data_IF_077556594256
#
_entry.id   IF_077556594256
#
_cell.length_a   1.000
_cell.length_b   1.000
_cell.length_c   1.000
_cell.angle_alpha   90.00
_cell.angle_beta   90.00
_cell.angle_gamma   90.00
#
_symmetry.space_group_name_H-M   'P 1'
#
loop_
_entity.id
_entity.type
_entity.pdbx_description
1 polymer ?
#
# COMPACT_ATOMS: atom_id res chain seq x y z
N UNK A 1 -16.42 -17.73 3.95
CA UNK A 1 -15.81 -17.90 5.04
C UNK A 1 -16.27 -16.42 5.71
N UNK A 2 -16.69 -16.38 6.64
CA UNK A 2 -17.33 -14.76 6.80
C UNK A 2 -16.43 -14.28 8.44
N UNK A 3 -15.13 -13.93 8.64
CA UNK A 3 -14.88 -13.83 9.55
C UNK A 3 -14.60 -11.99 10.17
N UNK A 4 -15.22 -11.71 10.91
CA UNK A 4 -15.64 -10.39 11.50
C UNK A 4 -14.36 -9.73 11.71
N UNK A 5 -14.32 -8.44 10.70
CA UNK A 5 -13.56 -7.47 10.48
C UNK A 5 -12.73 -6.63 11.53
N UNK A 6 -13.13 -7.32 12.81
CA UNK A 6 -11.86 -6.77 14.01
C UNK A 6 -11.08 -7.87 14.09
N UNK A 7 -11.26 -9.12 13.97
CA UNK A 7 -10.37 -9.94 14.74
C UNK A 7 -8.35 -9.96 14.07
N UNK A 8 -7.82 -9.58 14.63
CA UNK A 8 -6.11 -9.35 14.41
C UNK A 8 -5.90 -10.87 13.59
N UNK A 9 -6.46 -11.60 14.22
CA UNK A 9 -6.07 -13.21 13.59
C UNK A 9 -6.20 -13.39 12.14
N UNK A 10 -6.21 -12.55 10.92
CA UNK A 10 -6.28 -12.46 9.83
C UNK A 10 -4.63 -11.63 9.35
N UNK A 11 -4.08 -11.15 10.39
CA UNK A 11 -2.50 -10.78 10.22
C UNK A 11 -1.67 -11.91 10.84
N UNK A 12 -2.17 -13.09 11.48
CA UNK A 12 -1.27 -14.12 12.22
C UNK A 12 -1.29 -15.30 10.42
N UNK A 13 -2.43 -15.24 9.57
CA UNK A 13 -2.07 -16.08 8.40
C UNK A 13 -1.25 -15.85 7.64
N UNK A 14 -0.74 -14.70 7.85
CA UNK A 14 0.60 -14.43 6.91
C UNK A 14 1.86 -15.12 7.47
N UNK A 15 2.20 -15.47 8.60
CA UNK A 15 3.25 -16.62 9.35
C UNK A 15 3.01 -18.11 9.26
N UNK A 16 4.14 -18.82 9.17
CA UNK A 16 3.52 -19.91 9.24
C UNK A 16 3.44 -20.64 11.06
N UNK A 17 2.51 -21.53 11.27
CA UNK A 17 2.44 -21.82 12.53
C UNK A 17 3.41 -22.44 12.84
N UNK A 18 4.28 -23.46 11.99
CA UNK A 18 5.04 -24.35 11.87
C UNK A 18 6.40 -23.66 11.97
N UNK A 19 6.75 -22.16 11.32
CA UNK A 19 8.13 -22.01 11.90
C UNK A 19 8.65 -22.30 13.43
N UNK A 20 9.79 -22.52 13.41
CA UNK A 20 10.48 -23.42 14.44
C UNK A 20 11.90 -22.21 14.91
N UNK A 21 12.11 -21.64 14.17
CA UNK A 21 13.12 -20.35 14.60
C UNK A 21 12.84 -19.18 14.10
N UNK A 22 13.34 -18.08 14.44
CA UNK A 22 12.92 -16.46 13.70
C UNK A 22 12.90 -16.54 12.56
N UNK A 23 14.05 -16.75 11.54
CA UNK A 23 14.98 -17.12 10.46
C UNK A 23 13.74 -17.61 9.12
N UNK A 24 12.81 -18.73 9.97
CA UNK A 24 11.40 -19.19 9.19
C UNK A 24 10.38 -17.95 9.28
N UNK A 25 10.50 -16.67 9.87
CA UNK A 25 9.34 -15.82 9.72
C UNK A 25 9.79 -14.65 8.61
N UNK A 26 9.35 -14.45 7.35
CA UNK A 26 9.34 -13.52 6.93
C UNK A 26 9.66 -12.15 7.59
N UNK A 27 10.44 -11.06 7.21
CA UNK A 27 11.28 -9.85 8.05
C UNK A 27 9.79 -8.76 7.47
N UNK A 28 9.29 -8.60 8.95
CA UNK A 28 8.42 -8.06 8.17
C UNK A 28 7.74 -6.54 9.17
N UNK A 29 7.18 -5.72 8.42
CA UNK A 29 6.61 -4.42 8.97
C UNK A 29 4.58 -4.24 9.10
N UNK A 30 4.46 -4.39 10.53
CA UNK A 30 2.76 -4.05 10.37
C UNK A 30 2.49 -2.92 10.69
N UNK A 31 1.69 -2.27 10.00
CA UNK A 31 1.20 -0.98 10.33
C UNK A 31 0.03 -0.72 10.41
N UNK A 32 -0.30 0.08 11.79
CA UNK A 32 -1.92 0.13 12.23
C UNK A 32 -1.90 1.09 12.16
N UNK A 33 -3.15 1.99 12.77
CA UNK A 33 -3.86 2.73 12.85
C UNK A 33 -3.89 3.41 14.53
N UNK A 34 -3.70 2.47 15.54
CA UNK A 34 -3.56 2.90 16.83
C UNK A 34 -3.06 2.28 17.84
N UNK A 35 -2.08 2.84 18.53
CA UNK A 35 -1.57 2.51 19.70
C UNK A 35 -1.91 0.86 20.02
N UNK A 36 -3.33 0.72 20.44
CA UNK A 36 -4.05 -0.06 21.04
C UNK A 36 -3.94 -1.00 20.04
N UNK A 37 -4.31 -1.14 18.74
CA UNK A 37 -4.04 -2.38 18.28
C UNK A 37 -2.98 -2.62 17.75
N UNK A 38 -1.69 -2.10 17.82
CA UNK A 38 -0.43 -2.84 17.59
C UNK A 38 -0.26 -3.66 18.77
N UNK A 39 -0.59 -3.15 20.28
CA UNK A 39 -0.19 -4.24 21.00
C UNK A 39 -1.28 -5.36 21.22
N UNK A 40 -2.71 -5.12 20.59
CA UNK A 40 -3.46 -6.41 19.72
C UNK A 40 -3.00 -7.65 19.10
N UNK A 41 -2.54 -6.60 17.91
CA UNK A 41 -2.49 -7.05 16.74
C UNK A 41 -1.22 -7.83 17.52
N UNK A 42 0.35 -7.70 17.94
CA UNK A 42 1.45 -8.16 18.30
C UNK A 42 0.85 -9.54 19.32
N UNK A 43 0.33 -9.26 20.14
CA UNK A 43 -0.21 -10.34 21.31
C UNK A 43 -1.07 -11.52 20.56
N UNK A 44 -2.01 -11.20 19.31
CA UNK A 44 -2.78 -12.34 18.71
C UNK A 44 -1.40 -12.91 17.70
N UNK A 45 -0.51 -12.74 17.33
CA UNK A 45 0.25 -12.54 16.30
C UNK A 45 1.38 -14.01 17.72
N UNK A 46 1.85 -13.36 18.65
CA UNK A 46 2.54 -13.70 19.71
C UNK A 46 1.74 -15.07 19.97
N UNK A 47 0.47 -15.06 19.96
CA UNK A 47 -0.31 -16.23 20.54
C UNK A 47 -0.50 -17.43 19.22
N UNK A 48 -0.37 -16.83 18.37
CA UNK A 48 -0.79 -17.93 16.83
C UNK A 48 0.81 -18.97 16.67
N UNK A 49 1.90 -18.18 17.07
CA UNK A 49 3.22 -18.63 16.60
C UNK A 49 3.22 -19.60 17.91
N UNK A 50 4.45 -20.21 17.47
CA UNK A 50 5.11 -20.97 19.10
C UNK A 50 5.70 -20.31 20.30
N UNK A 51 5.33 -20.56 21.27
CA UNK A 51 5.71 -19.55 22.45
C UNK A 51 6.82 -19.20 22.49
N UNK A 52 7.61 -20.03 21.96
CA UNK A 52 9.72 -19.65 21.62
C UNK A 52 9.66 -18.39 20.80
N UNK A 53 8.95 -18.42 19.74
CA UNK A 53 9.30 -17.27 19.10
C UNK A 53 8.10 -15.83 19.52
N UNK A 54 7.75 -15.71 20.43
CA UNK A 54 6.88 -14.50 21.22
C UNK A 54 8.14 -13.48 20.98
N UNK A 55 9.03 -13.57 21.23
CA UNK A 55 9.98 -12.98 21.17
C UNK A 55 10.41 -11.87 20.12
N UNK A 56 10.19 -12.82 19.10
CA UNK A 56 10.50 -12.47 17.26
C UNK A 56 9.42 -11.46 17.27
N UNK A 57 8.01 -11.05 17.58
CA UNK A 57 7.22 -9.86 17.45
C UNK A 57 7.15 -8.78 18.36
N UNK A 58 7.38 -7.48 18.01
CA UNK A 58 7.37 -6.31 19.03
C UNK A 58 6.46 -4.94 18.39
N UNK A 59 5.72 -4.54 19.47
CA UNK A 59 5.04 -3.15 19.39
C UNK A 59 5.56 -2.35 19.25
N UNK A 60 5.78 -1.66 18.33
CA UNK A 60 6.83 0.04 18.42
C UNK A 60 5.50 1.10 17.76
N UNK A 61 5.46 1.39 19.08
CA UNK A 61 4.44 3.05 19.41
C UNK A 61 5.53 4.27 19.87
N UNK A 62 4.87 5.31 19.38
CA UNK A 62 5.09 6.52 20.27
C UNK A 62 5.54 6.40 22.23
N UNK A 63 5.15 5.86 22.20
CA UNK A 63 5.34 5.49 23.61
C UNK A 63 6.28 4.68 23.66
N UNK A 64 7.15 4.76 24.70
CA UNK A 64 8.96 4.43 24.92
C UNK A 64 9.83 5.55 25.25
N UNK A 65 11.22 5.50 25.74
CA UNK A 65 12.36 6.08 25.61
C UNK A 65 12.84 5.80 24.35
N UNK A 66 13.78 7.17 24.00
CA UNK A 66 13.95 6.74 22.51
C UNK A 66 15.08 6.32 22.81
N UNK A 67 15.86 5.73 23.90
CA UNK A 67 17.05 4.31 24.25
C UNK A 67 15.80 2.83 23.74
N UNK A 68 14.54 2.61 24.27
CA UNK A 68 14.05 1.34 23.88
C UNK A 68 13.65 1.53 22.99
N UNK A 69 13.24 3.02 21.83
CA UNK A 69 13.06 2.54 20.62
C UNK A 69 14.33 2.22 19.64
N UNK A 70 15.31 2.71 20.07
CA UNK A 70 16.70 2.56 19.21
C UNK A 70 17.02 1.20 19.49
N UNK A 71 16.95 0.40 20.58
CA UNK A 71 16.85 -0.83 21.22
C UNK A 71 16.71 -2.05 20.24
N UNK A 72 14.70 -1.53 20.74
CA UNK A 72 14.05 -2.42 19.17
C UNK A 72 14.31 -2.00 17.28
N UNK A 73 14.86 -1.08 17.06
CA UNK A 73 15.09 -1.05 15.72
C UNK A 73 16.22 -1.67 15.90
N UNK A 74 17.56 -1.35 16.47
CA UNK A 74 18.92 -2.08 16.22
C UNK A 74 18.67 -3.96 16.49
N UNK A 75 17.68 -4.24 17.31
CA UNK A 75 16.94 -5.74 17.25
C UNK A 75 16.71 -6.15 16.01
N UNK A 76 15.68 -5.13 15.14
CA UNK A 76 15.06 -6.01 14.18
C UNK A 76 15.98 -5.57 12.99
N UNK A 77 17.01 -4.55 12.81
CA UNK A 77 18.44 -4.42 11.98
C UNK A 77 19.46 -5.22 11.74
N UNK A 78 19.58 -5.65 12.87
CA UNK A 78 20.74 -6.17 13.20
C UNK A 78 20.88 -8.04 13.84
N UNK A 79 20.01 -8.53 14.55
CA UNK A 79 19.62 -9.38 14.94
C UNK A 79 18.35 -10.37 13.99
N UNK A 80 18.88 -11.36 14.00
CA UNK A 80 18.06 -12.52 13.52
C UNK A 80 16.53 -12.84 14.25
N UNK A 81 16.90 -12.36 15.12
CA UNK A 81 15.17 -12.32 16.25
C UNK A 81 14.66 -11.72 16.41
N UNK A 82 14.10 -10.76 16.30
CA UNK A 82 12.81 -10.15 15.88
C UNK A 82 12.96 -9.37 14.64
N UNK A 83 11.55 -10.29 14.20
CA UNK A 83 11.19 -10.40 12.69
C UNK A 83 9.76 -9.70 12.33
N UNK A 84 8.83 -9.45 13.34
CA UNK A 84 7.45 -9.01 12.97
C UNK A 84 8.15 -7.51 13.94
N UNK A 85 7.46 -6.02 13.43
CA UNK A 85 7.68 -5.11 13.62
C UNK A 85 6.27 -4.71 13.67
N UNK A 86 5.18 -4.39 14.71
CA UNK A 86 4.07 -4.14 14.47
C UNK A 86 3.91 -2.56 15.03
N UNK A 87 3.86 -1.41 13.70
CA UNK A 87 4.11 -0.08 14.20
C UNK A 87 2.60 0.73 14.21
N UNK A 88 2.67 2.01 14.83
CA UNK A 88 1.72 2.87 14.41
C UNK A 88 2.16 3.75 13.25
N UNK A 89 1.43 4.15 12.03
CA UNK A 89 1.38 5.40 11.31
C UNK A 89 2.54 6.13 11.94
N UNK A 90 2.01 6.51 12.32
CA UNK A 90 2.84 8.29 13.30
C UNK A 90 3.93 7.91 13.90
N UNK A 91 4.11 6.61 14.50
CA UNK A 91 5.59 6.17 15.11
C UNK A 91 6.25 4.76 13.93
N UNK A 92 6.06 4.51 13.14
CA UNK A 92 6.83 4.21 12.29
C UNK A 92 6.92 5.41 10.75
N UNK A 93 6.64 6.38 10.90
CA UNK A 93 7.16 7.33 10.74
C UNK A 93 8.38 8.02 10.77
N UNK A 94 9.43 8.01 10.59
CA UNK A 94 11.09 8.24 10.22
C UNK A 94 11.52 7.13 10.67
N UNK A 95 11.19 5.48 10.55
CA UNK A 95 11.86 4.26 10.53
C UNK A 95 12.57 4.37 9.46
N UNK A 96 13.93 4.41 9.12
CA UNK A 96 14.54 3.79 8.12
C UNK A 96 15.28 2.80 7.80
N UNK A 97 13.88 1.90 7.90
CA UNK A 97 14.22 0.26 6.95
C UNK A 97 14.21 0.14 6.06
N UNK A 98 15.35 0.14 5.40
CA UNK A 98 15.24 -1.15 4.14
C UNK A 98 15.17 -2.38 4.28
N UNK A 99 15.13 -3.48 3.57
CA UNK A 99 15.28 -4.95 3.18
C UNK A 99 14.40 -5.46 4.26
N UNK A 100 13.23 -4.97 4.00
CA UNK A 100 12.05 -5.92 4.78
C UNK A 100 11.14 -6.98 3.49
N UNK A 101 11.04 -8.11 4.11
CA UNK A 101 10.17 -8.78 3.18
C UNK A 101 8.77 -8.67 2.74
N UNK A 102 8.27 -8.24 3.72
CA UNK A 102 6.54 -7.98 3.73
C UNK A 102 6.30 -6.77 4.69
N UNK A 103 5.61 -5.53 4.19
CA UNK A 103 5.04 -4.96 4.69
C UNK A 103 3.52 -5.30 4.63
N UNK A 104 2.88 -4.90 5.76
CA UNK A 104 1.55 -4.99 5.67
C UNK A 104 0.72 -3.71 5.94
N UNK A 105 -0.11 -3.31 5.47
CA UNK A 105 -1.03 -1.86 6.14
C UNK A 105 -2.27 -2.51 6.25
N UNK A 106 -2.30 -2.68 8.29
CA UNK A 106 -4.02 -2.94 8.59
C UNK A 106 -5.27 -1.87 8.15
N UNK A 107 -5.67 -2.33 7.67
CA UNK A 107 -7.33 -0.85 7.66
C UNK A 107 -5.95 -0.12 6.41
N UNK A 108 -7.36 0.51 5.69
CA UNK A 108 -7.20 2.05 4.96
C UNK A 108 -6.25 2.91 5.67
N UNK A 109 -4.61 3.20 5.18
CA UNK A 109 -4.11 4.28 5.45
C UNK A 109 -4.74 5.65 5.83
N UNK A 110 -4.35 6.95 5.76
CA UNK A 110 -4.76 7.97 5.60
C UNK A 110 -4.92 8.73 4.44
N UNK A 111 -4.04 8.27 3.78
CA UNK A 111 -3.77 8.34 2.08
C UNK A 111 -3.27 7.70 1.86
N UNK A 112 -3.33 7.18 0.02
CA UNK A 112 -2.52 6.09 -0.51
C UNK A 112 -1.20 6.52 -0.29
N UNK A 113 -0.50 7.59 -0.89
CA UNK A 113 0.61 7.93 -0.70
C UNK A 113 1.30 7.11 0.74
N UNK A 114 0.55 7.22 1.58
CA UNK A 114 1.62 6.81 2.85
C UNK A 114 1.66 5.13 2.43
N UNK A 115 0.42 4.84 2.38
CA UNK A 115 1.14 3.23 1.65
C UNK A 115 2.00 3.18 1.00
N UNK A 116 1.80 3.82 -0.20
CA UNK A 116 3.05 3.67 -1.26
C UNK A 116 4.59 4.01 -0.58
N UNK A 117 4.55 4.80 0.21
CA UNK A 117 5.62 5.38 0.89
C UNK A 117 6.14 3.98 1.56
N UNK A 118 5.59 3.58 2.56
CA UNK A 118 5.50 2.32 3.38
C UNK A 118 6.21 1.36 2.50
N UNK A 119 5.37 0.94 1.24
CA UNK A 119 5.61 -0.26 0.51
C UNK A 119 6.61 0.23 -0.38
N UNK A 120 7.40 1.73 -0.28
CA UNK A 120 8.70 1.63 -1.13
C UNK A 120 9.45 1.21 0.03
N UNK A 121 9.27 0.31 1.32
CA UNK A 121 10.27 0.07 2.27
C UNK A 121 10.75 -1.76 1.70
N UNK A 122 9.86 -1.99 1.59
CA UNK A 122 10.07 -3.76 0.90
C UNK A 122 10.73 -3.59 0.02
N UNK A 123 11.50 -4.55 0.21
CA UNK A 123 13.16 -5.17 -0.64
C UNK A 123 13.31 -4.29 -1.25
N UNK A 124 14.96 -3.93 -1.28
CA UNK A 124 15.39 -3.13 -2.22
C UNK A 124 16.20 -4.10 -3.33
N UNK A 125 16.68 -4.77 -2.89
CA UNK A 125 17.46 -5.70 -3.71
C UNK A 125 17.18 -6.74 -5.02
N UNK A 126 17.62 -6.51 -5.82
CA UNK A 126 17.58 -6.90 -7.32
C UNK A 126 17.64 -8.23 -7.23
N UNK A 127 17.72 -9.25 -6.40
CA UNK A 127 17.64 -10.62 -6.42
C UNK A 127 16.37 -11.08 -5.29
N UNK A 128 15.51 -9.98 -4.56
CA UNK A 128 15.18 -10.74 -3.94
C UNK A 128 13.20 -9.86 -3.77
N UNK A 129 12.54 -10.53 -3.88
CA UNK A 129 11.31 -9.93 -4.33
C UNK A 129 10.70 -9.43 -2.78
N UNK A 130 9.87 -8.03 -2.62
CA UNK A 130 9.78 -7.41 -1.21
C UNK A 130 8.21 -7.30 -1.64
N UNK A 131 7.22 -7.48 -0.73
CA UNK A 131 5.19 -7.63 -0.97
C UNK A 131 4.88 -6.94 -0.13
N UNK A 132 3.98 -5.78 -0.45
CA UNK A 132 3.27 -4.86 0.44
C UNK A 132 1.98 -5.32 -0.07
N UNK A 133 0.98 -5.41 1.27
CA UNK A 133 0.16 -5.69 1.39
C UNK A 133 -0.97 -5.04 2.01
N UNK A 134 -1.96 -4.34 1.83
CA UNK A 134 -3.22 -3.43 2.06
C UNK A 134 -4.25 -4.22 2.07
N UNK A 135 -4.60 -4.29 3.63
CA UNK A 135 -6.09 -5.06 3.70
C UNK A 135 -6.87 -3.62 4.37
N UNK A 136 -8.20 -4.41 3.28
CA UNK A 136 -9.15 -3.21 3.37
C UNK A 136 -10.67 -4.30 3.85
N UNK A 137 -11.44 -3.33 4.37
CA UNK A 137 -12.90 -4.28 4.57
C UNK A 137 -13.55 -4.15 3.14
N UNK A 138 -14.15 -5.50 3.02
CA UNK A 138 -14.89 -5.71 1.72
C UNK A 138 -15.73 -4.64 1.15
N UNK A 139 -16.01 -3.54 1.29
CA UNK A 139 -17.05 -1.99 0.96
C UNK A 139 -15.99 -1.13 0.34
N UNK A 140 -14.60 -1.39 0.80
CA UNK A 140 -13.25 -0.49 0.04
C UNK A 140 -13.35 -1.15 -1.51
N UNK A 141 -13.99 -2.29 -1.66
CA UNK A 141 -13.39 -2.59 -3.03
C UNK A 141 -15.05 -2.87 -4.07
N UNK A 142 -15.81 -2.46 -3.13
CA UNK A 142 -17.10 -1.99 -4.06
C UNK A 142 -17.05 -1.52 -5.57
N UNK A 143 -16.95 -1.83 -6.51
CA UNK A 143 -17.16 -0.89 -7.65
C UNK A 143 -18.38 -0.27 -8.00
N UNK A 144 -18.42 1.18 -7.64
CA UNK A 144 -19.61 1.61 -8.07
C UNK A 144 -19.16 1.37 -9.42
N UNK A 145 -19.84 0.75 -10.33
CA UNK A 145 -19.99 0.52 -11.89
C UNK A 145 -20.40 1.99 -12.31
N UNK A 146 -19.46 2.95 -12.79
CA UNK A 146 -20.18 3.99 -13.63
C UNK A 146 -21.15 3.37 -14.64
N UNK A 147 -22.48 3.89 -14.32
CA UNK A 147 -23.37 3.33 -15.40
C UNK A 147 -23.43 4.62 -16.54
N UNK A 148 -22.90 3.96 -17.26
CA UNK A 148 -22.56 4.67 -18.92
C UNK A 148 -24.30 4.52 -19.62
N UNK A 149 -25.29 5.44 -18.81
CA UNK A 149 -26.13 5.88 -19.84
C UNK A 149 -25.96 6.06 -20.62
N UNK A 150 -25.76 5.48 -22.18
CA UNK A 150 -25.87 5.44 -23.44
C UNK A 150 -27.32 5.61 -23.89
N UNK A 151 -27.86 6.56 -23.56
CA UNK A 151 -29.33 7.11 -24.33
C UNK A 151 -29.33 6.63 -25.56
N UNK A 152 -29.47 5.35 -26.12
CA UNK A 152 -30.31 5.12 -27.34
C UNK A 152 -31.42 5.79 -27.45
N UNK A 153 -31.41 6.96 -27.93
CA UNK A 153 -32.39 7.46 -28.52
C UNK A 153 -32.83 6.60 -30.47
N UNK A 154 -33.87 5.79 -29.64
CA UNK A 154 -34.42 5.34 -30.87
C UNK A 154 -35.47 6.28 -31.59
N UNK A 155 -34.65 7.04 -32.63
CA UNK A 155 -36.05 8.10 -33.67
C UNK A 155 -35.76 7.34 -35.01
N UNK A 156 -36.45 6.42 -35.67
CA UNK A 156 -36.32 6.05 -36.78
C UNK A 156 -37.72 6.45 -37.29
N UNK A 157 -37.93 6.97 -38.56
CA UNK A 157 -39.35 7.22 -39.28
C UNK A 157 -39.23 9.11 -39.34
N UNK A 158 -39.57 9.36 -40.39
CA UNK A 158 -39.84 9.06 -41.51
C UNK A 158 -39.39 10.56 -42.64
N UNK A 159 -38.97 10.41 -43.63
CA UNK A 159 -39.45 11.45 -45.24
C UNK A 159 -39.30 12.86 -45.18
N UNK A 160 -38.59 12.89 -46.04
CA UNK A 160 -38.26 13.87 -47.67
C UNK A 160 -39.14 15.07 -47.67
N UNK A 161 -37.68 16.17 -48.13
CA UNK A 161 -38.05 17.06 -49.34
C UNK A 161 -36.99 18.24 -49.52
N UNK A 162 -36.45 17.98 -50.39
CA UNK A 162 -35.85 18.91 -51.43
C UNK A 162 -35.47 19.93 -51.01
N UNK A 163 -34.09 21.23 -50.56
CA UNK A 163 -33.36 22.45 -51.66
C UNK A 163 -32.66 22.98 -51.82
N UNK A 164 -31.87 22.74 -52.01
CA UNK A 164 -30.74 23.80 -52.67
C UNK A 164 -30.34 25.09 -51.19
N UNK A 165 -29.14 25.17 -50.65
CA UNK A 165 -28.14 26.55 -50.66
C UNK A 165 -26.71 26.71 -50.17
N UNK A 166 -25.95 26.66 -51.63
CA UNK A 166 -24.60 26.71 -51.68
C UNK A 166 -24.10 27.68 -51.12
N UNK A 167 -23.28 27.82 -49.76
CA UNK A 167 -21.99 28.52 -49.88
C UNK A 167 -20.34 28.19 -49.52
N UNK A 168 -19.90 29.01 -50.43
CA UNK A 168 -18.02 28.28 -50.57
C UNK A 168 -17.34 29.19 -49.05
N UNK A 169 -15.91 29.03 -48.88
CA UNK A 169 -15.15 29.55 -47.72
C UNK A 169 -14.12 28.94 -47.23
N UNK A 170 -13.22 27.75 -47.93
CA UNK A 170 -11.88 28.41 -48.17
C UNK A 170 -10.88 27.91 -47.10
N UNK A 171 -10.01 27.11 -47.96
CA UNK A 171 -8.18 26.56 -47.37
C UNK A 171 -7.58 27.64 -47.04
N UNK A 172 -7.00 27.29 -45.82
CA UNK A 172 -5.58 28.24 -45.95
C UNK A 172 -4.91 27.45 -44.91
N UNK A 173 -3.86 26.36 -45.75
CA UNK A 173 -2.48 25.94 -45.42
C UNK A 173 -1.78 27.19 -45.13
N UNK A 174 -0.37 26.46 -44.33
CA UNK A 174 0.41 27.70 -43.59
C UNK A 174 1.39 27.22 -43.54
N UNK A 175 2.42 26.29 -43.87
CA UNK A 175 3.57 25.95 -43.50
C UNK A 175 5.01 26.54 -43.20
N UNK A 176 5.27 26.20 -42.14
CA UNK A 176 7.22 26.61 -42.03
C UNK A 176 8.21 27.58 -41.10
N UNK A 177 8.41 26.59 -39.94
CA UNK A 177 10.09 26.59 -39.97
C UNK A 177 10.66 27.65 -38.89
N UNK A 178 11.19 26.48 -38.31
CA UNK A 178 12.40 27.13 -37.10
C UNK A 178 13.26 28.22 -36.77
N UNK A 179 14.08 28.06 -35.87
CA UNK A 179 15.39 28.51 -35.18
C UNK A 179 15.40 27.82 -34.14
N UNK A 180 15.88 26.77 -33.07
CA UNK A 180 17.23 27.16 -32.83
C UNK A 180 18.40 28.17 -31.91
N UNK A 181 18.46 27.56 -30.84
CA UNK A 181 19.94 28.18 -30.04
C UNK A 181 20.20 27.80 -28.83
N UNK A 182 21.03 26.65 -28.46
CA UNK A 182 21.34 27.20 -27.29
C UNK A 182 21.79 28.09 -26.43
N UNK A 183 22.14 28.02 -24.66
CA UNK A 183 22.89 28.18 -24.16
C UNK A 183 23.06 28.31 -22.46
N UNK A 184 24.05 27.57 -22.41
CA UNK A 184 24.22 27.09 -20.74
C UNK A 184 24.84 28.01 -20.15
N UNK A 185 24.86 28.52 -18.64
CA UNK A 185 25.58 28.76 -17.17
C UNK A 185 24.73 28.98 -16.20
N UNK A 186 25.19 29.31 -14.93
CA UNK A 186 25.97 28.68 -14.24
C UNK A 186 26.19 27.90 -13.01
#
# INVERSE_FOLDING_TARGET
MSYSNTSFRDLASFFSPFAKQPEDIPKTIIYVRTKHEAYKAADAIKRFLDPCLASAVCSFTSLGTNALKTDVLQRFYKTSGLRILVATEAGGMGLDVADVDLIIQFRLSRTLTEFVQHAGRAMRQLSRTGVAVLLAESWAFESNSIRNNTTTTNSASQHASTSHSTVRGTVGDETSSTKAARRAKV
#
